data_IF_428859958795
#
_entry.id   IF_428859958795
#
_cell.length_a   1.000
_cell.length_b   1.000
_cell.length_c   1.000
_cell.angle_alpha   90.00
_cell.angle_beta   90.00
_cell.angle_gamma   90.00
#
_symmetry.space_group_name_H-M   'P 1'
#
loop_
_entity.id
_entity.type
_entity.pdbx_description
1 polymer ?
#
# COMPACT_ATOMS: atom_id res chain seq x y z
N UNK A 1 -5.58 8.71 13.63
CA UNK A 1 -6.40 10.28 13.85
C UNK A 1 -5.83 10.95 12.38
N UNK A 2 -4.38 11.36 11.56
CA UNK A 2 -4.46 12.10 10.47
C UNK A 2 -5.02 11.23 9.21
N UNK A 3 -5.57 10.51 8.85
CA UNK A 3 -6.14 9.42 7.61
C UNK A 3 -7.39 8.80 8.44
N UNK A 4 -8.78 8.59 7.42
CA UNK A 4 -9.49 8.07 7.43
C UNK A 4 -9.68 7.08 7.08
N UNK A 5 -8.69 6.63 5.97
CA UNK A 5 -8.76 4.72 5.59
C UNK A 5 -7.62 4.98 6.51
N UNK A 6 -7.46 2.85 6.76
CA UNK A 6 -6.80 2.09 7.16
C UNK A 6 -6.13 1.15 5.85
N UNK A 7 -5.37 1.94 4.33
CA UNK A 7 -5.21 1.41 3.74
C UNK A 7 -3.26 1.56 3.49
N UNK A 8 -2.33 1.07 3.71
CA UNK A 8 -0.82 1.23 3.22
C UNK A 8 -0.52 0.81 1.95
N UNK A 9 0.03 1.55 1.06
CA UNK A 9 1.22 1.69 0.10
C UNK A 9 2.27 0.81 0.24
N UNK A 10 3.04 -0.28 -0.09
CA UNK A 10 3.96 -1.07 -0.07
C UNK A 10 4.63 -0.97 -1.64
N UNK A 11 6.05 -0.55 -1.59
CA UNK A 11 6.93 -0.80 -2.79
C UNK A 11 6.79 -1.59 -3.49
N UNK A 12 6.18 -2.16 -5.13
CA UNK A 12 6.35 -3.34 -5.28
C UNK A 12 7.74 -4.61 -5.49
N UNK A 13 8.85 -4.08 -4.72
CA UNK A 13 9.96 -4.40 -4.09
C UNK A 13 9.53 -5.31 -2.74
N UNK A 14 8.53 -4.77 -2.19
CA UNK A 14 8.57 -5.19 -0.68
C UNK A 14 7.43 -5.87 -0.61
N UNK A 15 6.69 -6.63 -1.86
CA UNK A 15 5.19 -7.34 -1.63
C UNK A 15 5.29 -8.74 -1.29
N UNK A 16 6.53 -8.95 -1.01
CA UNK A 16 6.79 -10.26 0.11
C UNK A 16 5.99 -10.08 1.35
N UNK A 17 6.47 -9.05 2.16
CA UNK A 17 5.94 -8.86 3.34
C UNK A 17 4.89 -8.06 3.50
N UNK A 18 3.90 -8.25 2.48
CA UNK A 18 2.37 -7.92 2.65
C UNK A 18 1.84 -8.93 3.57
N UNK A 19 2.15 -10.06 3.33
CA UNK A 19 1.18 -11.05 4.52
C UNK A 19 1.56 -10.81 5.97
N UNK A 20 2.47 -10.80 6.47
CA UNK A 20 3.26 -10.52 7.61
C UNK A 20 2.68 -9.10 8.17
N UNK A 21 2.83 -8.02 7.20
CA UNK A 21 2.58 -6.80 7.49
C UNK A 21 0.57 -6.74 7.55
N UNK A 22 -0.17 -7.51 6.94
CA UNK A 22 -1.27 -7.50 7.55
C UNK A 22 -1.60 -8.38 8.36
N UNK A 23 -1.12 -9.54 9.02
CA UNK A 23 -0.96 -10.00 10.28
C UNK A 23 -0.72 -8.83 11.52
N UNK A 24 0.36 -8.20 11.55
CA UNK A 24 1.18 -7.39 12.10
C UNK A 24 0.54 -6.02 12.60
N UNK A 25 -0.60 -5.94 11.58
CA UNK A 25 -1.34 -4.93 11.47
C UNK A 25 -3.09 -4.71 11.26
N UNK A 26 -4.01 -5.23 12.16
CA UNK A 26 -5.02 -5.45 11.70
C UNK A 26 -6.28 -4.69 11.54
N UNK A 27 -6.54 -4.68 10.56
CA UNK A 27 -8.25 -3.93 10.08
C UNK A 27 -7.15 -2.96 9.11
N UNK A 28 -6.01 -2.98 8.66
CA UNK A 28 -5.78 -2.44 7.59
C UNK A 28 -4.98 -3.04 6.04
N UNK A 29 -5.62 -2.65 5.38
CA UNK A 29 -5.38 -3.28 3.75
C UNK A 29 -4.66 -3.06 3.30
N UNK A 30 -3.15 -3.99 3.44
CA UNK A 30 -1.66 -3.96 2.42
C UNK A 30 -2.04 -3.85 0.55
N UNK A 31 -1.85 -3.04 0.38
CA UNK A 31 -1.81 -3.15 -1.27
C UNK A 31 -0.52 -2.38 -1.86
N UNK A 32 -0.08 -3.31 -2.92
CA UNK A 32 0.80 -2.98 -3.60
C UNK A 32 1.07 -2.12 -4.61
N UNK A 33 2.10 -1.20 -4.40
CA UNK A 33 2.38 -0.15 -5.48
C UNK A 33 3.42 -0.47 -6.28
N UNK A 34 4.02 0.48 -7.20
CA UNK A 34 5.09 0.22 -8.29
C UNK A 34 5.93 -0.01 -7.35
N UNK A 35 7.19 -0.72 -8.35
CA UNK A 35 8.14 -0.71 -8.33
C UNK A 35 9.78 0.37 -7.70
N UNK A 36 9.03 1.32 -9.05
CA UNK A 36 9.60 2.43 -9.30
C UNK A 36 9.15 3.90 -8.74
N UNK A 37 9.22 4.61 -8.12
CA UNK A 37 8.39 5.79 -7.59
C UNK A 37 8.12 6.70 -8.58
N UNK A 38 8.58 6.77 -10.01
CA UNK A 38 8.34 7.39 -11.05
C UNK A 38 6.74 7.28 -11.67
N UNK A 39 6.22 5.69 -10.95
CA UNK A 39 5.10 5.66 -11.39
C UNK A 39 4.09 5.83 -10.57
N UNK A 40 4.05 6.13 -9.20
CA UNK A 40 3.22 6.43 -7.99
C UNK A 40 2.55 7.41 -8.68
N UNK A 41 2.47 8.62 -9.66
CA UNK A 41 1.13 9.58 -9.82
C UNK A 41 0.55 8.70 -11.31
N UNK A 42 1.09 7.75 -11.65
CA UNK A 42 -0.15 7.10 -12.45
C UNK A 42 -0.52 6.06 -11.47
N UNK A 43 -0.12 5.36 -10.77
CA UNK A 43 -0.86 4.70 -9.93
C UNK A 43 -1.80 5.33 -8.86
N UNK A 44 -1.48 6.15 -8.50
CA UNK A 44 -2.57 7.04 -7.76
C UNK A 44 -3.77 7.58 -8.51
N UNK A 45 -3.99 7.32 -9.76
CA UNK A 45 -5.33 8.13 -10.28
C UNK A 45 -6.03 6.53 -10.83
N UNK A 46 -5.68 5.48 -10.05
CA UNK A 46 -6.54 4.38 -10.48
C UNK A 46 -7.03 3.91 -9.03
N UNK A 47 -6.25 4.13 -8.17
CA UNK A 47 -6.20 3.93 -6.38
C UNK A 47 -7.55 4.89 -6.11
N UNK A 48 -8.13 4.12 -4.84
CA UNK A 48 -9.20 4.97 -4.23
C UNK A 48 -9.11 4.08 -2.76
N UNK A 49 -9.24 5.51 -2.17
CA UNK A 49 -9.20 5.19 -0.54
C UNK A 49 -10.24 4.60 -0.16
#
# INVERSE_FOLDING_TARGET
DKVKHHKLIIPGYAAVESGGLEEELPGWEVLIGPREGAHIPAYLKTWKP
#
